data_IF_722887202830
#
_entry.id   IF_722887202830
#
_cell.length_a   1.000
_cell.length_b   1.000
_cell.length_c   1.000
_cell.angle_alpha   90.00
_cell.angle_beta   90.00
_cell.angle_gamma   90.00
#
_symmetry.space_group_name_H-M   'P 1'
#
loop_
_entity.id
_entity.type
_entity.pdbx_description
1 polymer ?
#
# COMPACT_ATOMS: atom_id res chain seq x y z
N UNK A 1 -52.06 -8.34 24.00
CA UNK A 1 -51.47 -7.07 24.85
C UNK A 1 -50.22 -8.01 24.07
N UNK A 2 -49.99 -7.86 22.81
CA UNK A 2 -48.61 -8.13 22.17
C UNK A 2 -47.32 -7.31 21.90
N UNK A 3 -46.48 -7.57 22.67
CA UNK A 3 -45.52 -6.78 22.95
C UNK A 3 -44.66 -6.97 21.41
N UNK A 4 -44.73 -6.01 20.27
CA UNK A 4 -43.89 -5.69 19.45
C UNK A 4 -42.44 -5.52 19.88
N UNK A 5 -41.83 -6.37 19.75
CA UNK A 5 -40.54 -6.25 19.35
C UNK A 5 -39.87 -5.48 18.47
N UNK A 6 -39.30 -4.30 18.79
CA UNK A 6 -38.76 -3.06 17.54
C UNK A 6 -37.41 -3.69 17.78
N UNK A 7 -37.17 -4.58 16.66
CA UNK A 7 -35.83 -4.93 15.87
C UNK A 7 -35.19 -3.83 15.50
N UNK A 8 -34.21 -3.22 15.96
CA UNK A 8 -33.27 -2.14 15.00
C UNK A 8 -33.22 -2.44 13.80
N UNK A 9 -33.43 -1.65 13.01
CA UNK A 9 -32.98 -1.76 11.32
C UNK A 9 -31.80 -2.30 11.16
N UNK A 10 -31.30 -2.95 10.77
CA UNK A 10 -29.94 -3.27 10.12
C UNK A 10 -29.44 -1.56 8.90
N UNK A 11 -29.05 -0.67 9.82
CA UNK A 11 -28.51 0.40 9.34
C UNK A 11 -27.07 -0.61 8.48
N UNK A 12 -27.46 -0.48 6.96
CA UNK A 12 -26.67 -1.20 6.31
C UNK A 12 -24.53 -1.09 6.23
N UNK A 13 -24.27 -1.91 6.64
CA UNK A 13 -22.87 -0.97 6.58
C UNK A 13 -22.19 0.08 5.89
N UNK A 14 -21.77 0.59 6.21
CA UNK A 14 -21.23 1.59 5.74
C UNK A 14 -20.45 1.73 5.48
N UNK A 15 -19.18 1.16 4.62
CA UNK A 15 -17.66 1.69 4.82
C UNK A 15 -17.01 2.96 4.59
N UNK A 16 -16.13 3.50 5.00
CA UNK A 16 -15.14 4.88 5.00
C UNK A 16 -14.76 4.40 3.59
N UNK A 17 -14.18 4.99 3.08
CA UNK A 17 -13.05 5.15 1.85
C UNK A 17 -11.63 4.78 2.61
N UNK A 18 -11.49 5.76 3.83
CA UNK A 18 -10.07 5.77 4.67
C UNK A 18 -10.53 4.47 5.37
N UNK A 19 -11.55 3.60 5.69
CA UNK A 19 -11.16 2.37 6.08
C UNK A 19 -10.95 1.41 4.70
N UNK A 20 -11.38 1.53 4.15
CA UNK A 20 -11.10 0.66 2.92
C UNK A 20 -9.41 0.70 2.63
N UNK A 21 -9.05 2.20 2.32
CA UNK A 21 -7.71 2.45 2.36
C UNK A 21 -6.23 2.15 3.16
N UNK A 22 -6.82 2.10 4.44
CA UNK A 22 -6.17 1.82 6.10
C UNK A 22 -6.07 -0.03 5.88
N UNK A 23 -6.89 -0.76 5.66
CA UNK A 23 -7.01 -2.16 5.08
C UNK A 23 -5.77 -2.53 3.91
N UNK A 24 -6.04 -1.46 3.11
CA UNK A 24 -4.71 -1.67 2.06
C UNK A 24 -3.03 -1.66 2.17
N UNK A 25 -3.38 -0.67 2.78
CA UNK A 25 -1.77 -0.40 3.87
C UNK A 25 -1.62 -1.38 4.42
N UNK A 26 -2.23 -2.03 5.11
CA UNK A 26 -1.84 -3.44 6.13
C UNK A 26 -0.93 -4.83 5.01
N UNK A 27 -1.83 -5.10 3.36
CA UNK A 27 -1.34 -5.75 2.69
C UNK A 27 -0.32 -4.89 1.91
N UNK A 28 -0.10 -3.92 1.81
CA UNK A 28 1.35 -2.99 0.92
C UNK A 28 2.49 -2.99 2.39
N UNK A 29 1.56 -3.11 3.59
CA UNK A 29 3.15 -3.52 4.49
C UNK A 29 3.37 -4.59 4.74
N UNK A 30 2.78 -5.48 4.28
CA UNK A 30 3.28 -7.15 4.48
C UNK A 30 4.30 -7.22 3.30
N UNK A 31 3.61 -6.59 2.09
CA UNK A 31 4.26 -7.02 0.31
C UNK A 31 6.24 -6.14 0.80
N UNK A 32 5.92 -5.06 1.44
CA UNK A 32 6.94 -4.55 1.93
C UNK A 32 8.10 -4.86 2.80
N UNK A 33 7.49 -5.64 3.37
CA UNK A 33 7.98 -6.48 4.70
C UNK A 33 8.91 -7.94 3.29
N UNK A 34 8.14 -8.01 2.69
CA UNK A 34 8.79 -9.27 1.53
C UNK A 34 9.94 -8.33 1.13
N UNK A 35 10.10 -7.45 0.69
CA UNK A 35 10.65 -7.20 -0.23
C UNK A 35 12.11 -6.29 0.84
N UNK A 36 11.66 -5.84 2.16
CA UNK A 36 13.10 -6.19 3.00
C UNK A 36 13.84 -7.33 3.29
N UNK A 37 12.74 -8.20 3.29
CA UNK A 37 13.95 -9.72 3.43
C UNK A 37 14.36 -10.22 2.08
N UNK A 38 14.14 -9.79 0.74
CA UNK A 38 14.41 -9.99 -0.41
C UNK A 38 15.98 -9.16 -0.32
N UNK A 39 16.15 -7.78 -0.08
CA UNK A 39 17.22 -6.79 0.29
C UNK A 39 18.55 -7.71 0.98
N UNK A 40 17.61 -8.09 1.97
CA UNK A 40 18.34 -8.71 3.17
C UNK A 40 19.11 -9.98 2.64
N UNK A 41 18.41 -10.70 1.48
CA UNK A 41 18.89 -12.05 1.16
C UNK A 41 19.91 -11.63 -0.23
N UNK A 42 20.00 -10.88 -0.59
CA UNK A 42 20.82 -9.96 -1.32
C UNK A 42 21.97 -9.74 -1.21
N UNK A 43 22.24 -8.65 -0.15
CA UNK A 43 23.16 -8.70 0.74
C UNK A 43 23.96 -9.81 1.65
N UNK A 44 23.45 -10.79 1.83
CA UNK A 44 24.14 -11.87 2.13
C UNK A 44 24.75 -12.89 1.18
N UNK A 45 24.70 -12.37 -0.07
CA UNK A 45 24.85 -12.99 -1.36
C UNK A 45 24.06 -14.34 -1.54
N UNK A 46 22.68 -13.84 -0.96
CA UNK A 46 21.31 -14.99 -1.47
C UNK A 46 21.60 -14.95 -3.10
N UNK A 47 21.09 -16.43 -3.71
CA UNK A 47 20.32 -16.37 -5.46
C UNK A 47 19.02 -16.13 -5.26
N UNK A 48 18.47 -15.55 -5.70
CA UNK A 48 17.20 -15.37 -6.15
C UNK A 48 16.20 -16.04 -7.67
N UNK A 49 15.06 -16.59 -7.01
CA UNK A 49 14.24 -17.71 -8.36
C UNK A 49 13.75 -15.91 -9.18
N UNK A 50 14.22 -15.67 -10.29
CA UNK A 50 13.40 -14.24 -11.01
C UNK A 50 12.12 -14.23 -10.94
N UNK A 51 11.03 -15.32 -10.90
CA UNK A 51 9.88 -15.11 -10.64
C UNK A 51 9.05 -15.17 -9.52
N UNK A 52 10.06 -15.26 -8.09
CA UNK A 52 9.60 -14.71 -7.07
C UNK A 52 9.95 -13.21 -6.81
N UNK A 53 10.85 -12.52 -7.39
CA UNK A 53 11.21 -11.32 -7.38
C UNK A 53 10.29 -10.52 -8.29
N UNK A 54 10.11 -11.22 -9.48
CA UNK A 54 9.09 -10.60 -10.51
C UNK A 54 7.41 -10.01 -9.71
N UNK A 55 6.79 -11.37 -8.94
CA UNK A 55 5.35 -11.79 -8.73
C UNK A 55 5.61 -10.54 -7.58
N UNK A 56 6.71 -10.40 -6.71
CA UNK A 56 6.68 -9.00 -5.52
C UNK A 56 7.09 -7.74 -6.29
N UNK A 57 7.46 -7.37 -7.01
CA UNK A 57 7.73 -6.06 -7.30
C UNK A 57 6.42 -5.87 -8.50
N UNK A 58 5.49 -6.61 -9.16
CA UNK A 58 4.37 -6.47 -9.70
C UNK A 58 3.19 -6.08 -8.74
N UNK A 59 3.44 -7.19 -7.69
CA UNK A 59 2.57 -7.05 -6.79
C UNK A 59 2.54 -5.20 -6.18
N UNK A 60 3.45 -4.77 -5.41
CA UNK A 60 3.96 -3.49 -5.65
C UNK A 60 3.43 -2.28 -6.21
N UNK A 61 3.85 -2.60 -7.89
CA UNK A 61 3.35 -2.01 -9.03
C UNK A 61 1.60 -2.09 -9.25
N UNK A 62 1.14 -3.16 -9.39
CA UNK A 62 -0.30 -3.34 -9.31
C UNK A 62 -1.18 -3.16 -8.20
N UNK A 63 -0.73 -3.30 -7.14
CA UNK A 63 -1.49 -2.87 -5.81
C UNK A 63 -1.40 -1.71 -5.12
N UNK A 64 -0.10 -1.37 -4.56
CA UNK A 64 -0.39 -0.67 -4.09
C UNK A 64 0.33 0.71 -4.84
N UNK A 65 0.46 1.13 -6.23
CA UNK A 65 0.95 2.18 -7.17
C UNK A 65 -0.72 1.89 -7.40
N UNK A 66 -1.18 1.06 -9.06
CA UNK A 66 -2.48 0.84 -9.91
C UNK A 66 -3.55 0.98 -9.26
N UNK A 67 -3.66 0.82 -8.16
CA UNK A 67 -4.59 0.18 -7.07
C UNK A 67 -5.17 1.37 -6.11
N UNK A 68 -4.20 1.08 -5.29
CA UNK A 68 -4.55 2.36 -4.28
C UNK A 68 -4.21 3.37 -4.14
N UNK A 69 -2.64 4.30 -4.81
CA UNK A 69 -2.15 5.06 -5.00
C UNK A 69 -3.49 5.85 -6.17
N UNK A 70 -4.26 5.29 -7.05
CA UNK A 70 -5.11 5.19 -8.20
C UNK A 70 -6.67 5.91 -7.37
N UNK A 71 -6.76 5.10 -6.18
CA UNK A 71 -7.97 5.49 -5.65
C UNK A 71 -7.93 7.04 -4.79
N UNK A 72 -6.34 7.68 -3.99
CA UNK A 72 -6.21 8.24 -3.47
C UNK A 72 -5.89 10.00 -4.55
N UNK A 73 -5.44 9.51 -5.85
CA UNK A 73 -5.36 10.42 -6.77
C UNK A 73 -6.83 10.63 -7.37
N UNK A 74 -7.74 9.89 -7.36
CA UNK A 74 -8.50 9.85 -8.47
C UNK A 74 -9.36 10.15 -7.39
N UNK A 75 -10.21 9.69 -6.38
CA UNK A 75 -11.20 9.88 -5.51
C UNK A 75 -10.86 10.84 -4.25
N UNK A 76 -9.64 10.29 -3.62
CA UNK A 76 -9.78 10.83 -2.19
C UNK A 76 -9.10 12.06 -2.32
N UNK A 77 -8.08 12.42 -2.97
CA UNK A 77 -7.30 13.75 -3.27
C UNK A 77 -8.21 15.07 -3.92
N UNK A 78 -8.69 14.36 -5.00
CA UNK A 78 -9.48 15.53 -5.27
C UNK A 78 -11.04 15.95 -4.80
N UNK A 79 -11.69 15.34 -3.96
CA UNK A 79 -12.76 15.14 -3.17
C UNK A 79 -12.05 16.34 -1.76
N UNK A 80 -10.52 16.12 -1.21
CA UNK A 80 -10.26 17.08 -0.11
C UNK A 80 -10.09 18.14 -1.25
N UNK A 81 -9.54 18.37 -2.27
CA UNK A 81 -9.41 19.28 -2.93
C UNK A 81 -10.75 20.20 -3.00
N UNK A 82 -11.63 19.72 -3.29
CA UNK A 82 -13.05 20.46 -4.00
C UNK A 82 -13.11 20.93 -2.31
N UNK A 83 -12.87 20.48 -1.48
CA UNK A 83 -13.86 20.69 -0.04
C UNK A 83 -12.52 22.42 1.01
N UNK A 84 -11.37 22.08 -0.08
CA UNK A 84 -10.64 23.48 0.69
C UNK A 84 -8.98 23.32 1.15
N UNK A 85 -8.52 21.77 0.56
CA UNK A 85 -7.29 21.55 0.68
C UNK A 85 -6.58 22.09 -0.75
N UNK A 86 -5.64 22.75 -1.00
CA UNK A 86 -4.56 23.03 -2.05
C UNK A 86 -4.35 21.64 -2.54
N UNK A 87 -4.06 21.46 -3.83
CA UNK A 87 -3.80 20.30 -4.70
C UNK A 87 -2.21 20.36 -4.67
N UNK A 88 -1.67 21.89 -5.29
CA UNK A 88 -0.13 22.37 -5.29
C UNK A 88 0.51 22.42 -4.35
N UNK A 89 -0.30 22.74 -2.90
CA UNK A 89 0.97 23.09 -1.73
C UNK A 89 0.30 22.17 -0.79
N UNK A 90 1.28 22.16 0.29
CA UNK A 90 0.63 21.26 1.10
C UNK A 90 0.81 19.75 1.22
N UNK A 91 -0.18 19.02 2.61
CA UNK A 91 -0.39 17.20 2.33
C UNK A 91 -0.39 16.59 0.87
N UNK A 92 -1.53 17.34 0.01
CA UNK A 92 -1.86 16.59 -1.01
C UNK A 92 -0.86 16.73 -2.02
N UNK A 93 0.38 17.68 -2.52
CA UNK A 93 1.33 17.69 -3.17
C UNK A 93 2.48 16.98 -2.56
N UNK A 94 2.72 16.61 -1.11
CA UNK A 94 3.55 16.18 -0.63
C UNK A 94 2.94 14.76 -0.76
N UNK A 95 2.22 14.25 -0.98
CA UNK A 95 1.29 12.86 -0.64
C UNK A 95 1.65 12.10 -2.35
N UNK A 96 1.38 13.43 -3.30
CA UNK A 96 1.32 13.20 -4.87
C UNK A 96 3.50 12.98 -5.48
N UNK A 97 3.89 14.18 -4.62
CA UNK A 97 5.40 13.62 -4.37
C UNK A 97 5.69 12.36 -3.98
N UNK A 98 5.74 11.73 -2.93
CA UNK A 98 5.75 10.73 -2.80
C UNK A 98 5.52 9.40 -3.35
N UNK A 99 4.40 9.67 -3.99
CA UNK A 99 3.64 8.51 -5.16
C UNK A 99 4.59 8.75 -6.43
N UNK A 100 5.27 9.70 -6.68
CA UNK A 100 5.75 9.82 -8.07
C UNK A 100 8.02 9.30 -7.98
N UNK A 101 8.22 9.62 -6.77
CA UNK A 101 9.43 8.73 -5.99
C UNK A 101 8.98 7.30 -5.82
N UNK A 102 8.12 6.80 -5.06
CA UNK A 102 7.74 5.63 -5.25
C UNK A 102 7.42 4.68 -7.08
N UNK A 103 7.22 4.94 -7.68
CA UNK A 103 6.83 5.01 -9.24
C UNK A 103 8.36 4.70 -9.61
N UNK A 104 9.42 6.02 -8.95
CA UNK A 104 10.90 5.61 -10.04
C UNK A 104 11.15 4.76 -9.15
N UNK A 105 11.24 4.17 -7.74
CA UNK A 105 11.87 3.41 -7.48
C UNK A 105 11.32 2.30 -8.06
N UNK A 106 10.22 1.89 -8.42
CA UNK A 106 9.52 0.61 -8.74
C UNK A 106 9.84 0.17 -10.51
N UNK A 107 10.25 1.05 -10.90
CA UNK A 107 10.65 1.03 -12.32
C UNK A 107 12.26 0.70 -12.16
N UNK A 108 13.10 1.49 -11.71
CA UNK A 108 14.28 0.97 -11.39
C UNK A 108 14.61 -0.42 -10.35
N UNK A 109 14.03 -0.75 -9.67
CA UNK A 109 13.53 -2.07 -9.14
C UNK A 109 13.37 -2.95 -10.16
N UNK A 110 12.19 -3.05 -11.10
CA UNK A 110 12.08 -4.30 -12.36
C UNK A 110 13.06 -4.22 -13.42
N UNK A 111 13.95 -2.55 -13.36
CA UNK A 111 14.87 -2.79 -14.37
C UNK A 111 15.79 -3.97 -13.80
N UNK A 112 15.97 -3.33 -12.65
CA UNK A 112 17.38 -4.40 -12.06
C UNK A 112 17.20 -5.84 -11.97
N UNK A 113 15.94 -5.85 -11.59
CA UNK A 113 15.83 -7.30 -11.36
C UNK A 113 15.92 -8.20 -12.18
N UNK A 114 16.35 -8.28 -13.33
CA UNK A 114 16.59 -8.84 -14.50
C UNK A 114 18.14 -9.24 -14.39
N UNK A 115 18.84 -8.70 -13.98
CA UNK A 115 20.17 -8.83 -13.78
C UNK A 115 20.92 -8.77 -12.26
N UNK A 116 19.88 -9.36 -11.21
CA UNK A 116 20.69 -9.52 -9.85
C UNK A 116 21.65 -10.87 -9.98
N UNK A 117 21.37 -11.45 -11.19
CA UNK A 117 22.71 -12.72 -10.42
C UNK A 117 23.54 -12.59 -11.50
N UNK A 118 23.64 -11.42 -12.30
CA UNK A 118 25.19 -11.43 -12.74
C UNK A 118 25.88 -10.02 -13.17
N UNK A 119 25.44 -8.97 -12.35
CA UNK A 119 26.47 -8.03 -12.31
C UNK A 119 25.73 -7.37 -10.50
N UNK A 120 27.18 -7.48 -10.03
CA UNK A 120 27.30 -7.18 -8.31
C UNK A 120 26.76 -5.84 -8.12
N UNK A 121 27.05 -4.87 -9.17
CA UNK A 121 26.44 -3.22 -8.81
C UNK A 121 25.66 -3.12 -8.72
N UNK A 122 24.83 -3.63 -10.32
CA UNK A 122 23.14 -4.24 -9.98
C UNK A 122 22.52 -4.62 -8.91
N UNK A 123 23.20 -5.68 -8.83
CA UNK A 123 22.31 -6.03 -7.26
C UNK A 123 22.80 -4.86 -6.05
N UNK A 124 23.65 -4.55 -5.87
CA UNK A 124 23.70 -3.27 -4.89
C UNK A 124 22.96 -1.60 -5.09
N UNK A 125 22.58 -2.23 -6.52
CA UNK A 125 21.71 -0.40 -6.64
C UNK A 125 20.29 -1.57 -6.50
N UNK A 126 19.90 -1.95 -6.46
CA UNK A 126 18.69 -3.18 -6.22
C UNK A 126 18.62 -3.02 -5.13
N UNK A 127 19.62 -3.44 -4.30
CA UNK A 127 19.37 -3.53 -2.75
C UNK A 127 18.96 -2.05 -1.95
N UNK A 128 19.86 -1.37 -2.57
CA UNK A 128 20.01 0.70 -2.32
C UNK A 128 18.47 1.14 -2.32
N UNK A 129 17.97 0.96 -3.79
CA UNK A 129 16.81 1.31 -4.29
C UNK A 129 15.40 0.40 -3.37
N UNK A 130 15.54 -0.72 -3.20
CA UNK A 130 14.46 -1.31 -2.58
C UNK A 130 14.35 -0.81 -0.88
N UNK A 131 15.45 -0.47 -0.01
CA UNK A 131 15.75 0.22 0.84
C UNK A 131 15.52 1.53 1.10
N UNK A 132 15.29 2.27 0.41
CA UNK A 132 14.54 3.69 0.08
C UNK A 132 13.17 3.77 -0.12
N UNK A 133 12.86 2.94 -0.98
CA UNK A 133 11.22 2.44 -1.76
C UNK A 133 10.35 1.98 -0.19
N UNK A 134 10.84 0.80 0.71
CA UNK A 134 10.51 0.32 1.81
C UNK A 134 10.65 1.96 2.58
N UNK A 135 11.85 2.65 3.28
CA UNK A 135 11.64 4.02 3.93
C UNK A 135 10.78 5.34 3.44
N UNK A 136 10.37 4.75 2.19
CA UNK A 136 9.69 6.25 1.80
C UNK A 136 8.14 6.08 1.61
N UNK A 137 7.76 4.06 1.58
CA UNK A 137 6.24 4.36 1.70
C UNK A 137 5.71 4.03 3.45
N UNK A 138 6.89 3.19 4.14
CA UNK A 138 6.24 2.73 5.45
C UNK A 138 6.13 4.29 6.11
N UNK A 139 7.11 5.63 5.70
CA UNK A 139 6.91 6.99 5.92
C UNK A 139 5.28 7.57 5.06
N UNK A 140 4.91 7.16 4.35
CA UNK A 140 4.03 7.77 3.16
C UNK A 140 2.63 7.30 4.09
N UNK A 141 2.23 5.55 4.05
CA UNK A 141 1.65 5.11 4.62
C UNK A 141 1.57 5.67 6.30
N UNK A 142 2.14 6.24 7.01
CA UNK A 142 2.36 6.60 8.23
C UNK A 142 1.99 8.13 8.56
N UNK A 143 2.00 9.16 7.22
CA UNK A 143 1.64 10.00 6.81
C UNK A 143 -0.01 10.05 6.77
N UNK A 144 -0.39 9.01 6.13
CA UNK A 144 -1.81 9.17 5.73
C UNK A 144 -2.63 8.68 6.62
N UNK A 145 -2.15 7.69 7.57
CA UNK A 145 -2.88 6.97 8.77
C UNK A 145 -3.10 7.88 9.52
N UNK A 146 -2.49 8.71 9.53
CA UNK A 146 -2.26 9.56 11.21
C UNK A 146 -2.05 11.12 10.62
N UNK A 147 -2.28 11.06 10.03
CA UNK A 147 -2.74 12.58 9.19
C UNK A 147 -3.45 13.12 8.49
N UNK A 148 -3.33 12.62 7.35
CA UNK A 148 -4.26 12.54 5.82
C UNK A 148 -5.66 11.85 6.35
N UNK A 149 -5.42 10.87 6.69
CA UNK A 149 -7.03 10.15 6.43
C UNK A 149 -8.09 10.98 7.75
N UNK A 150 -7.47 10.76 8.82
CA UNK A 150 -7.94 11.84 10.13
C UNK A 150 -8.11 13.54 9.59
N UNK A 151 -7.56 13.66 9.12
CA UNK A 151 -7.85 15.09 8.32
C UNK A 151 -9.11 15.04 7.37
N UNK A 152 -9.28 14.40 6.47
CA UNK A 152 -10.47 14.13 5.46
C UNK A 152 -11.71 13.44 6.41
N UNK A 153 -11.56 12.67 7.12
CA UNK A 153 -12.39 12.09 8.58
C UNK A 153 -13.15 13.85 8.71
N UNK A 154 -12.61 14.45 9.55
CA UNK A 154 -13.07 15.78 10.19
C UNK A 154 -13.98 16.44 8.91
N UNK A 155 -13.09 16.78 7.42
CA UNK A 155 -13.45 17.33 6.50
C UNK A 155 -14.90 16.79 6.15
N UNK A 156 -14.97 15.42 6.36
CA UNK A 156 -16.44 14.75 5.92
C UNK A 156 -17.32 14.87 6.81
N UNK A 157 -17.13 15.31 8.05
CA UNK A 157 -17.95 15.30 9.37
C UNK A 157 -19.63 15.85 9.09
N UNK A 158 -20.23 14.84 8.92
CA UNK A 158 -21.76 15.43 8.43
C UNK A 158 -22.44 15.04 7.00
N UNK A 159 -21.18 14.57 6.17
CA UNK A 159 -21.33 14.09 5.12
C UNK A 159 -21.10 12.38 5.03
N UNK A 160 -21.98 11.79 3.79
CA UNK A 160 -21.99 10.78 3.46
C UNK A 160 -21.43 10.13 1.86
N UNK A 161 -20.42 11.32 1.56
CA UNK A 161 -19.88 11.91 0.52
C UNK A 161 -18.72 10.70 0.31
N UNK A 162 -18.04 10.18 1.27
CA UNK A 162 -16.68 9.34 1.48
C UNK A 162 -16.98 7.80 1.77
N UNK A 163 -18.78 7.77 2.05
CA UNK A 163 -19.02 6.46 2.91
C UNK A 163 -20.03 6.08 1.74
N UNK A 164 -20.12 4.42 1.26
CA UNK A 164 -20.74 3.17 0.06
C UNK A 164 -21.08 2.36 1.30
N UNK A 165 -21.91 1.61 0.67
CA UNK A 165 -21.88 -0.13 0.79
C UNK A 165 -20.70 -0.78 0.65
N UNK A 166 -20.49 -2.10 0.96
CA UNK A 166 -19.47 -2.69 0.66
C UNK A 166 -20.12 -3.36 -0.96
N UNK A 167 -19.91 -3.73 -1.68
CA UNK A 167 -19.79 -4.24 -2.99
C UNK A 167 -19.73 -5.87 -2.48
N UNK A 168 -19.83 -6.88 -3.48
CA UNK A 168 -19.64 -8.41 -3.77
C UNK A 168 -18.10 -8.18 -4.22
N UNK A 169 -17.88 -7.18 -4.96
CA UNK A 169 -17.04 -6.80 -6.20
C UNK A 169 -15.51 -6.69 -5.01
N UNK A 170 -15.64 -5.59 -4.29
CA UNK A 170 -14.82 -5.16 -3.38
C UNK A 170 -14.18 -6.46 -2.26
N UNK A 171 -15.63 -7.18 -1.48
CA UNK A 171 -15.10 -8.34 -1.05
C UNK A 171 -14.10 -9.72 -1.38
N UNK A 172 -14.64 -9.86 -2.86
CA UNK A 172 -13.54 -10.73 -3.78
C UNK A 172 -12.50 -10.52 -4.00
N UNK A 173 -11.85 -9.15 -4.10
CA UNK A 173 -11.13 -8.39 -4.26
C UNK A 173 -10.49 -8.30 -3.35
N UNK A 174 -10.62 -7.82 -1.98
CA UNK A 174 -9.95 -8.21 -0.74
C UNK A 174 -9.29 -9.43 -0.51
N UNK A 175 -10.71 -10.52 -1.13
CA UNK A 175 -9.78 -12.14 -1.05
C UNK A 175 -8.87 -12.44 -2.07
N UNK A 176 -9.04 -11.67 -2.79
CA UNK A 176 -7.89 -12.07 -3.82
C UNK A 176 -6.28 -11.37 -3.78
N UNK A 177 -6.13 -10.17 -2.97
CA UNK A 177 -5.12 -9.99 -2.75
C UNK A 177 -4.53 -10.21 -2.10
N UNK A 178 -5.40 -10.69 -0.75
CA UNK A 178 -5.38 -11.36 0.43
C UNK A 178 -4.37 -12.48 0.33
N UNK A 179 -4.97 -13.48 -0.78
CA UNK A 179 -3.97 -14.50 -1.31
C UNK A 179 -2.63 -14.31 -1.98
N UNK A 180 -3.18 -13.40 -2.80
CA UNK A 180 -1.62 -13.21 -3.58
C UNK A 180 -0.71 -12.01 -2.60
N UNK A 181 -0.76 -11.60 -1.14
CA UNK A 181 0.23 -11.45 -0.19
C UNK A 181 0.56 -12.59 0.45
N UNK A 182 -0.52 -13.15 0.53
CA UNK A 182 0.33 -14.39 1.77
C UNK A 182 1.13 -15.35 0.71
N UNK A 183 0.98 -15.59 -0.53
CA UNK A 183 1.54 -16.42 -1.31
C UNK A 183 3.29 -16.01 -1.44
N UNK A 184 2.98 -14.43 -1.36
CA UNK A 184 4.12 -13.62 -1.35
C UNK A 184 4.89 -13.81 -0.38
N UNK A 185 4.28 -13.85 0.92
CA UNK A 185 4.81 -13.67 2.12
C UNK A 185 5.14 -15.46 2.45
N UNK A 186 4.89 -16.37 2.04
CA UNK A 186 5.34 -18.08 1.77
C UNK A 186 6.71 -17.83 0.80
N UNK A 187 7.07 -17.64 -0.34
CA UNK A 187 8.21 -17.12 -0.76
C UNK A 187 9.40 -16.87 0.18
N UNK A 188 8.66 -15.19 0.80
CA UNK A 188 9.26 -14.77 1.49
C UNK A 188 10.26 -15.17 2.83
N UNK A 189 9.51 -15.97 3.48
CA UNK A 189 10.13 -17.23 4.46
C UNK A 189 11.12 -18.08 4.27
N UNK A 190 11.54 -18.59 2.97
CA UNK A 190 13.04 -18.44 2.52
C UNK A 190 14.37 -17.75 2.80
N UNK A 191 14.09 -16.19 2.83
CA UNK A 191 15.05 -15.67 3.10
C UNK A 191 15.21 -15.03 4.49
N UNK A 192 16.30 -14.77 4.94
CA UNK A 192 15.94 -14.32 6.13
C UNK A 192 15.27 -12.75 6.43
N UNK A 193 14.88 -12.78 7.65
CA UNK A 193 14.61 -11.72 8.84
C UNK A 193 15.41 -9.96 8.09
N UNK A 194 14.87 -9.25 7.63
CA UNK A 194 15.61 -8.21 7.34
C UNK A 194 16.21 -7.36 8.53
N UNK A 195 17.08 -7.02 8.25
CA UNK A 195 17.92 -6.31 9.73
C UNK A 195 17.59 -4.75 10.17
N UNK A 196 17.04 -4.65 8.81
CA UNK A 196 16.44 -3.03 9.59
C UNK A 196 14.91 -3.35 9.70
N UNK A 197 14.36 -2.61 10.50
CA UNK A 197 12.58 -2.54 10.89
C UNK A 197 12.41 -1.71 10.28
N UNK A 198 11.33 -2.13 9.84
CA UNK A 198 10.41 -1.05 8.89
C UNK A 198 8.94 -0.68 9.80
N UNK A 199 8.34 0.02 9.88
CA UNK A 199 7.01 -0.19 10.60
C UNK A 199 6.62 1.30 10.67
N UNK A 200 4.96 0.91 10.28
CA UNK A 200 4.12 2.15 10.66
C UNK A 200 3.80 2.50 12.03
N UNK A 201 3.99 3.35 12.86
CA UNK A 201 3.51 3.61 13.73
C UNK A 201 2.10 3.67 14.54
#
# INVERSE_FOLDING_TARGET
MTIHVNRPGHEHARMRLTDVLMGEHERIARGLACLARLAEHLRNGGETRPDAVHALLEFLREYADHHHHEKEEHVLFPWMERHGLPAEAGPLAMMNQDHEHGRDHLRHLLAASKHLQIDASVRREFIARAEQYCALLYGHIDKENHILYPMAERMAAGTHELFHPPTQAEEAEVERWEDVVEHLENEARHWPPATVRYGVR
#
